data_IF_701438062276
#
_entry.id   IF_701438062276
#
_cell.length_a   1.000
_cell.length_b   1.000
_cell.length_c   1.000
_cell.angle_alpha   90.00
_cell.angle_beta   90.00
_cell.angle_gamma   90.00
#
_symmetry.space_group_name_H-M   'P 1'
#
loop_
_entity.id
_entity.type
_entity.pdbx_description
1 polymer ?
#
# COMPACT_ATOMS: atom_id res chain seq x y z
N UNK A 1 61.18 -8.95 144.96
CA UNK A 1 61.20 -8.66 143.46
C UNK A 1 61.33 -9.48 142.73
N UNK A 2 61.63 -11.12 142.21
CA UNK A 2 60.90 -12.27 141.39
C UNK A 2 59.52 -12.14 141.02
N UNK A 3 58.37 -11.67 142.48
CA UNK A 3 57.10 -12.00 141.85
C UNK A 3 56.29 -11.32 140.89
N UNK A 4 57.15 -9.77 141.26
CA UNK A 4 56.67 -8.63 140.49
C UNK A 4 57.16 -8.75 138.71
N UNK A 5 58.88 -9.21 138.69
CA UNK A 5 59.17 -9.41 137.33
C UNK A 5 58.25 -10.34 136.58
N UNK A 6 58.02 -11.52 137.23
CA UNK A 6 56.99 -12.94 136.78
C UNK A 6 55.09 -12.68 136.34
N UNK A 7 55.05 -11.54 137.01
CA UNK A 7 53.73 -10.69 136.65
C UNK A 7 53.69 -9.96 135.55
N UNK A 8 54.67 -9.08 135.20
CA UNK A 8 54.40 -8.33 134.25
C UNK A 8 55.09 -9.76 133.37
N UNK A 9 56.25 -10.31 133.32
CA UNK A 9 56.53 -11.26 132.33
C UNK A 9 55.21 -12.13 131.69
N UNK A 10 54.17 -12.52 132.74
CA UNK A 10 52.64 -13.22 132.23
C UNK A 10 52.14 -12.03 131.23
N UNK A 11 51.94 -10.85 131.59
CA UNK A 11 51.31 -9.84 131.11
C UNK A 11 51.87 -9.30 129.70
N UNK A 12 53.26 -9.46 129.84
CA UNK A 12 53.90 -9.23 128.25
C UNK A 12 53.36 -10.27 127.83
N UNK A 13 53.93 -11.68 127.92
CA UNK A 13 53.71 -12.81 127.11
C UNK A 13 52.03 -12.97 126.72
N UNK A 14 50.87 -12.44 127.59
CA UNK A 14 49.49 -12.68 127.47
C UNK A 14 49.31 -11.33 125.90
N UNK A 15 50.08 -10.24 126.23
CA UNK A 15 49.99 -9.57 125.09
C UNK A 15 50.92 -10.26 123.36
N UNK A 16 51.74 -10.66 123.85
CA UNK A 16 52.17 -10.93 122.40
C UNK A 16 51.72 -12.43 121.60
N UNK A 17 51.09 -13.34 122.66
CA UNK A 17 49.95 -14.19 122.29
C UNK A 17 48.92 -13.54 121.35
N UNK A 18 48.08 -12.64 122.01
CA UNK A 18 47.22 -11.38 121.56
C UNK A 18 47.76 -10.84 120.29
N UNK A 19 48.95 -10.34 119.99
CA UNK A 19 49.85 -9.97 118.95
C UNK A 19 49.96 -11.11 117.96
N UNK A 20 49.99 -12.11 118.30
CA UNK A 20 50.17 -13.87 117.11
C UNK A 20 48.70 -14.11 116.89
N UNK A 21 47.83 -13.94 117.46
CA UNK A 21 46.36 -14.29 117.09
C UNK A 21 46.01 -13.45 116.15
N UNK A 22 46.32 -12.00 116.32
CA UNK A 22 46.19 -10.99 115.39
C UNK A 22 46.91 -10.87 114.08
N UNK A 23 48.02 -11.38 114.01
CA UNK A 23 48.57 -11.57 112.84
C UNK A 23 48.69 -12.56 112.18
N UNK A 24 48.23 -13.66 112.54
CA UNK A 24 47.66 -14.38 112.45
C UNK A 24 46.25 -14.26 111.50
N UNK A 25 45.31 -13.53 112.38
CA UNK A 25 44.44 -13.01 111.56
C UNK A 25 44.42 -11.93 110.12
N UNK A 26 45.23 -10.94 110.27
CA UNK A 26 45.64 -10.17 109.12
C UNK A 26 46.68 -11.27 108.49
N UNK A 27 47.35 -12.17 108.06
CA UNK A 27 47.71 -13.27 107.13
C UNK A 27 46.64 -13.63 106.30
N UNK A 28 45.66 -14.19 107.16
CA UNK A 28 44.31 -14.94 106.58
C UNK A 28 43.46 -14.54 105.21
N UNK A 29 43.40 -12.22 106.27
CA UNK A 29 43.05 -11.81 105.71
C UNK A 29 43.38 -10.93 104.34
N UNK A 30 44.83 -11.31 104.20
CA UNK A 30 46.04 -10.75 103.00
C UNK A 30 45.68 -11.69 101.94
N UNK A 31 45.90 -13.07 103.02
CA UNK A 31 45.40 -14.23 101.49
C UNK A 31 43.98 -14.03 100.77
N UNK A 32 43.07 -13.85 101.54
CA UNK A 32 41.54 -13.04 100.94
C UNK A 32 41.78 -12.38 100.31
N UNK A 33 42.45 -10.84 100.30
CA UNK A 33 42.52 -10.51 99.84
C UNK A 33 43.24 -10.66 98.19
N UNK A 34 44.69 -11.07 98.09
CA UNK A 34 45.68 -12.07 97.09
C UNK A 34 44.33 -13.11 96.37
N UNK A 35 43.78 -13.50 96.50
CA UNK A 35 42.61 -14.68 95.55
C UNK A 35 41.20 -13.93 95.18
N UNK A 36 41.42 -12.60 95.51
CA UNK A 36 40.23 -11.69 94.99
C UNK A 36 40.90 -11.01 93.98
N UNK A 37 42.49 -10.92 94.16
CA UNK A 37 42.96 -9.62 93.36
C UNK A 37 43.06 -10.48 91.88
N UNK A 38 43.66 -11.93 92.34
CA UNK A 38 43.67 -13.13 90.93
C UNK A 38 42.76 -13.10 90.18
N UNK A 39 41.43 -13.48 90.75
CA UNK A 39 40.10 -12.93 90.11
C UNK A 39 39.88 -12.07 89.31
N UNK A 40 40.15 -10.70 89.98
CA UNK A 40 39.47 -9.26 89.09
C UNK A 40 40.50 -9.75 87.90
N UNK A 41 41.92 -10.39 88.09
CA UNK A 41 43.11 -9.80 86.88
C UNK A 41 42.03 -11.26 85.62
N UNK A 42 41.75 -11.88 86.19
CA UNK A 42 41.30 -13.08 85.11
C UNK A 42 40.11 -12.51 84.52
N UNK A 43 39.52 -11.98 85.75
CA UNK A 43 37.87 -11.23 84.82
C UNK A 43 38.40 -9.62 83.77
N UNK A 44 39.52 -9.37 84.05
CA UNK A 44 39.78 -8.05 83.41
C UNK A 44 40.03 -8.43 82.44
N UNK A 45 41.25 -9.66 82.29
CA UNK A 45 42.01 -10.84 80.70
C UNK A 45 40.30 -10.98 80.16
N UNK A 46 39.65 -11.58 80.64
CA UNK A 46 38.51 -12.04 79.78
C UNK A 46 37.83 -10.55 79.31
N UNK A 47 37.29 -9.39 80.08
CA UNK A 47 36.84 -8.17 79.86
C UNK A 47 37.68 -7.49 78.48
N UNK A 48 39.20 -7.66 78.19
CA UNK A 48 40.09 -7.51 77.32
C UNK A 48 39.47 -7.94 75.89
N UNK A 49 39.83 -9.46 76.41
CA UNK A 49 39.46 -10.65 75.21
C UNK A 49 38.04 -10.25 74.07
N UNK A 50 37.11 -9.75 75.25
CA UNK A 50 35.75 -9.68 74.58
C UNK A 50 35.64 -8.38 74.03
N UNK A 51 36.24 -7.17 74.33
CA UNK A 51 36.41 -5.62 73.78
C UNK A 51 37.29 -5.90 72.65
N UNK A 52 38.21 -6.49 72.39
CA UNK A 52 38.91 -7.27 71.42
C UNK A 52 38.16 -7.92 69.91
N UNK A 53 37.38 -8.49 70.57
CA UNK A 53 36.31 -9.38 69.38
C UNK A 53 35.39 -8.51 69.29
N UNK A 54 34.66 -7.58 70.03
CA UNK A 54 33.92 -6.27 69.81
C UNK A 54 34.41 -5.40 68.82
N UNK A 55 35.35 -5.73 68.98
CA UNK A 55 36.23 -4.40 67.88
C UNK A 55 36.64 -4.52 66.17
N UNK A 56 36.61 -6.15 66.24
CA UNK A 56 36.92 -6.48 64.96
C UNK A 56 35.66 -6.81 64.65
N UNK A 57 34.38 -6.98 64.79
CA UNK A 57 33.15 -7.04 64.44
C UNK A 57 32.76 -5.69 64.20
N UNK A 58 33.43 -4.99 64.77
CA UNK A 58 32.68 -3.09 64.59
C UNK A 58 33.56 -3.20 63.21
N UNK A 59 34.58 -3.12 63.34
CA UNK A 59 34.91 -2.75 62.01
C UNK A 59 34.85 -3.61 61.03
N UNK A 60 34.37 -5.30 60.73
CA UNK A 60 33.48 -5.68 59.62
C UNK A 60 32.27 -5.02 59.30
N UNK A 61 31.59 -4.63 60.46
CA UNK A 61 30.38 -4.08 60.20
C UNK A 61 30.53 -2.62 59.05
N UNK A 62 31.77 -1.90 59.75
CA UNK A 62 32.07 -0.51 58.86
C UNK A 62 32.75 -0.79 57.77
N UNK A 63 33.28 -1.72 57.38
CA UNK A 63 33.72 -2.30 56.06
C UNK A 63 32.32 -2.37 55.20
N UNK A 64 31.08 -3.83 55.79
CA UNK A 64 30.04 -3.52 54.94
C UNK A 64 28.88 -2.79 54.88
N UNK A 65 29.24 -1.79 55.59
CA UNK A 65 28.25 -0.67 55.41
C UNK A 65 28.81 0.16 54.23
N UNK A 66 30.30 0.57 54.35
CA UNK A 66 30.88 1.33 53.03
C UNK A 66 30.89 0.24 51.91
N UNK A 67 30.54 -0.92 51.59
CA UNK A 67 30.13 -1.87 50.74
C UNK A 67 28.87 -1.47 50.21
N UNK A 68 27.82 -1.35 50.99
CA UNK A 68 26.43 -1.19 50.81
C UNK A 68 26.21 0.35 50.11
N UNK A 69 26.43 1.14 50.75
CA UNK A 69 27.09 2.60 50.23
C UNK A 69 27.38 2.64 48.42
N UNK A 70 28.54 1.97 48.21
CA UNK A 70 28.83 1.98 46.95
C UNK A 70 28.00 1.19 46.42
N UNK A 71 27.62 0.16 46.84
CA UNK A 71 26.44 -0.53 45.78
C UNK A 71 25.23 -0.05 45.52
N UNK A 72 25.00 1.07 46.54
CA UNK A 72 23.62 1.62 46.53
C UNK A 72 23.82 2.54 45.34
N UNK A 73 24.41 3.80 45.39
CA UNK A 73 25.16 4.59 44.83
C UNK A 73 25.09 4.15 43.22
N UNK A 74 25.69 2.98 42.93
CA UNK A 74 25.21 2.30 41.31
C UNK A 74 24.28 2.04 40.64
N UNK A 75 23.83 1.33 41.91
CA UNK A 75 21.34 1.35 41.69
C UNK A 75 21.30 2.37 41.54
N UNK A 76 21.26 4.23 42.10
CA UNK A 76 20.85 5.20 41.48
C UNK A 76 21.56 5.51 40.87
N UNK A 77 22.52 5.51 39.57
CA UNK A 77 23.14 5.71 38.32
C UNK A 77 22.85 5.04 37.59
N UNK A 78 22.06 4.00 38.00
CA UNK A 78 21.84 2.61 36.86
C UNK A 78 20.03 3.28 36.95
N UNK A 79 19.45 3.72 37.76
CA UNK A 79 18.39 4.17 37.65
C UNK A 79 18.11 5.35 37.02
N UNK A 80 18.57 6.42 37.03
CA UNK A 80 18.78 7.64 36.82
C UNK A 80 18.94 7.48 35.20
N UNK A 81 19.59 6.19 34.79
CA UNK A 81 20.26 5.88 33.12
C UNK A 81 19.05 5.36 32.51
N UNK A 82 18.18 4.60 33.52
CA UNK A 82 16.56 3.71 32.77
C UNK A 82 15.45 4.86 32.69
N UNK A 83 15.92 6.20 33.82
CA UNK A 83 14.86 6.96 33.54
C UNK A 83 14.66 7.69 32.20
N UNK A 84 15.86 8.25 31.65
CA UNK A 84 16.75 8.87 30.51
C UNK A 84 16.52 7.83 29.78
N UNK A 85 16.30 6.61 29.62
CA UNK A 85 16.08 5.81 28.10
C UNK A 85 14.66 5.45 28.52
N UNK A 86 13.89 6.03 29.38
CA UNK A 86 12.13 5.40 28.99
C UNK A 86 11.98 7.02 28.47
N UNK A 87 12.55 8.41 29.13
CA UNK A 87 11.88 9.63 28.41
C UNK A 87 12.45 9.56 26.85
N UNK A 88 13.16 8.94 26.62
CA UNK A 88 13.99 8.85 25.00
C UNK A 88 13.43 7.89 24.15
N UNK A 89 12.42 6.93 24.81
CA UNK A 89 11.57 6.02 23.94
C UNK A 89 10.34 6.08 23.83
N UNK A 90 9.69 7.48 25.06
CA UNK A 90 8.40 7.78 25.04
C UNK A 90 8.42 8.66 23.72
N UNK A 91 9.17 9.83 23.74
CA UNK A 91 9.65 10.48 22.61
C UNK A 91 9.58 9.91 21.47
N UNK A 92 10.44 8.80 21.04
CA UNK A 92 10.53 8.83 19.86
C UNK A 92 9.20 7.89 19.65
N UNK A 93 8.15 7.06 20.47
CA UNK A 93 6.94 6.68 20.35
C UNK A 93 6.11 7.85 20.12
N UNK A 94 6.22 8.77 20.52
CA UNK A 94 5.48 10.22 20.31
C UNK A 94 5.97 10.76 18.47
N UNK A 95 7.04 10.90 18.27
CA UNK A 95 7.12 10.83 16.83
C UNK A 95 6.89 9.95 16.01
N UNK A 96 6.72 8.45 16.15
CA UNK A 96 6.17 7.73 15.36
C UNK A 96 4.76 7.59 15.67
N UNK A 97 3.94 8.40 16.38
CA UNK A 97 2.53 8.38 16.00
C UNK A 97 2.09 9.56 15.29
N UNK A 98 3.08 10.68 15.17
CA UNK A 98 2.94 12.06 14.42
C UNK A 98 3.04 11.50 12.75
N UNK A 99 4.17 10.77 12.69
CA UNK A 99 4.30 9.92 11.20
C UNK A 99 3.35 9.45 10.66
N UNK A 100 2.68 8.46 11.50
CA UNK A 100 1.46 7.62 11.12
C UNK A 100 0.16 8.37 10.86
N UNK A 101 0.05 9.40 11.24
CA UNK A 101 -1.26 10.49 11.13
C UNK A 101 -0.69 11.13 10.03
N UNK A 102 0.43 11.39 9.65
CA UNK A 102 0.96 12.02 8.36
C UNK A 102 0.52 10.78 7.10
N UNK A 103 1.10 9.63 7.35
CA UNK A 103 1.00 8.49 6.37
C UNK A 103 -0.53 8.18 5.97
N UNK A 104 -1.17 8.84 7.10
CA UNK A 104 -3.32 8.47 6.94
C UNK A 104 -3.34 9.64 6.32
N UNK A 105 -3.55 10.37 6.65
CA UNK A 105 -3.80 12.00 5.69
C UNK A 105 -3.36 12.25 4.50
N UNK A 106 -1.82 11.49 4.34
CA UNK A 106 -1.29 11.30 2.24
C UNK A 106 -2.47 9.90 1.96
N UNK A 107 -2.51 9.13 2.63
CA UNK A 107 -3.40 7.85 1.69
C UNK A 107 -4.90 8.38 1.65
N UNK A 108 -5.43 9.16 2.78
CA UNK A 108 -6.57 9.60 2.27
C UNK A 108 -6.55 10.46 0.81
N UNK A 109 -5.98 11.67 0.51
CA UNK A 109 -5.12 12.22 -0.63
C UNK A 109 -5.44 11.39 -1.71
N UNK A 110 -4.93 10.21 -1.67
CA UNK A 110 -4.88 9.28 -3.06
C UNK A 110 -5.96 8.45 -2.94
N UNK A 111 -6.40 8.02 -2.30
CA UNK A 111 -7.89 7.69 -2.14
C UNK A 111 -8.87 8.56 -3.19
N UNK A 112 -8.87 10.07 -2.61
CA UNK A 112 -9.84 10.79 -3.41
C UNK A 112 -9.16 11.51 -4.48
N UNK A 113 -8.21 11.08 -4.98
CA UNK A 113 -7.36 11.39 -6.18
C UNK A 113 -7.83 10.26 -7.55
N UNK A 114 -7.62 8.95 -6.94
CA UNK A 114 -8.39 7.82 -7.52
C UNK A 114 -9.80 8.01 -7.72
N UNK A 115 -10.32 8.03 -7.53
CA UNK A 115 -11.57 8.15 -7.28
C UNK A 115 -11.62 9.05 -8.25
N UNK A 116 -11.71 10.64 -8.28
CA UNK A 116 -11.59 11.62 -9.14
C UNK A 116 -10.81 11.51 -10.72
N UNK A 117 -9.95 10.12 -10.79
CA UNK A 117 -9.46 9.79 -12.15
C UNK A 117 -10.35 8.83 -12.67
N UNK A 118 -10.76 7.73 -12.01
CA UNK A 118 -12.12 7.00 -12.15
C UNK A 118 -13.26 7.77 -13.15
N UNK A 119 -13.87 8.51 -11.68
CA UNK A 119 -14.92 9.64 -12.49
C UNK A 119 -14.91 10.44 -14.02
N UNK A 120 -13.19 11.23 -14.00
CA UNK A 120 -12.68 11.78 -15.35
C UNK A 120 -12.34 10.46 -16.38
N UNK A 121 -12.38 9.17 -16.15
CA UNK A 121 -12.12 8.46 -17.44
C UNK A 121 -13.30 7.82 -17.56
N UNK A 122 -14.18 7.84 -17.30
CA UNK A 122 -16.13 7.69 -17.14
C UNK A 122 -16.57 8.40 -18.29
N UNK A 123 -16.04 10.10 -17.87
CA UNK A 123 -16.57 11.12 -18.41
C UNK A 123 -15.78 11.20 -19.93
N UNK A 124 -14.50 10.27 -19.74
CA UNK A 124 -14.00 10.07 -21.33
C UNK A 124 -14.61 9.12 -22.54
N UNK A 125 -14.68 7.95 -21.40
CA UNK A 125 -15.77 6.86 -22.31
C UNK A 125 -16.96 7.74 -22.51
N UNK A 126 -17.78 7.97 -22.29
CA UNK A 126 -19.30 8.79 -22.53
C UNK A 126 -18.87 9.36 -23.39
N UNK A 127 -17.66 10.38 -23.36
CA UNK A 127 -17.28 11.52 -24.65
C UNK A 127 -17.24 10.69 -25.96
N UNK A 128 -16.20 10.01 -25.63
CA UNK A 128 -15.95 9.29 -27.08
C UNK A 128 -17.10 8.18 -27.78
N UNK A 129 -18.18 7.96 -26.80
CA UNK A 129 -19.36 7.05 -27.15
C UNK A 129 -20.30 8.39 -28.02
N UNK A 130 -19.81 9.17 -27.37
CA UNK A 130 -21.08 10.30 -27.81
C UNK A 130 -20.43 10.97 -29.51
N UNK A 131 -19.03 10.95 -29.57
CA UNK A 131 -18.73 11.39 -30.62
C UNK A 131 -18.65 10.15 -32.25
N UNK A 132 -18.17 9.33 -31.09
CA UNK A 132 -18.57 7.83 -32.74
C UNK A 132 -19.93 7.95 -32.76
N UNK A 133 -21.27 7.95 -32.20
CA UNK A 133 -22.34 8.10 -32.47
C UNK A 133 -22.60 9.69 -33.15
N UNK A 134 -21.95 10.51 -32.94
CA UNK A 134 -21.95 11.64 -33.71
C UNK A 134 -21.47 11.49 -35.50
N UNK A 135 -20.12 10.80 -35.49
CA UNK A 135 -19.51 10.37 -36.52
C UNK A 135 -20.64 9.24 -37.44
N UNK A 136 -20.76 8.11 -36.73
CA UNK A 136 -21.82 7.57 -37.75
C UNK A 136 -23.09 7.98 -38.30
N UNK A 137 -23.54 9.35 -37.41
CA UNK A 137 -24.65 10.05 -37.82
C UNK A 137 -24.32 11.20 -39.02
N UNK A 138 -22.90 11.48 -39.67
CA UNK A 138 -22.51 12.02 -40.47
C UNK A 138 -22.04 11.16 -41.42
N UNK A 139 -21.06 10.57 -41.49
CA UNK A 139 -21.24 9.24 -42.18
C UNK A 139 -22.25 9.15 -43.07
N UNK A 140 -23.18 8.72 -42.40
CA UNK A 140 -24.31 7.79 -42.88
C UNK A 140 -25.26 9.11 -43.86
N UNK A 141 -25.26 10.42 -43.18
CA UNK A 141 -25.69 11.38 -43.70
C UNK A 141 -25.14 11.94 -45.31
N UNK A 142 -23.87 11.96 -45.31
CA UNK A 142 -22.99 11.89 -46.28
C UNK A 142 -23.15 11.02 -47.38
N UNK A 143 -23.03 9.89 -47.05
CA UNK A 143 -23.64 8.55 -47.82
C UNK A 143 -24.65 8.57 -48.43
N UNK A 144 -25.81 9.29 -47.81
CA UNK A 144 -27.41 9.30 -48.14
C UNK A 144 -27.34 10.48 -48.98
N UNK A 145 -26.61 11.87 -49.11
CA UNK A 145 -26.72 12.73 -49.77
C UNK A 145 -25.99 12.34 -50.86
N UNK A 146 -24.36 11.39 -50.96
CA UNK A 146 -23.64 11.24 -52.50
C UNK A 146 -24.52 10.52 -53.15
N UNK A 147 -25.19 9.31 -52.50
CA UNK A 147 -26.51 8.47 -53.68
C UNK A 147 -27.36 8.87 -53.99
N UNK A 148 -27.95 10.08 -53.67
CA UNK A 148 -29.16 10.87 -53.89
C UNK A 148 -28.69 11.46 -54.78
N UNK A 149 -27.83 12.40 -54.89
CA UNK A 149 -26.77 13.11 -56.42
C UNK A 149 -26.04 12.21 -57.49
N UNK A 150 -25.72 11.16 -57.37
CA UNK A 150 -25.27 10.30 -58.23
C UNK A 150 -26.80 9.54 -59.01
N UNK A 151 -27.49 9.55 -58.42
CA UNK A 151 -28.25 8.46 -57.94
C UNK A 151 -29.39 9.53 -59.50
N UNK A 152 -29.75 10.81 -58.76
CA UNK A 152 -30.55 12.00 -59.45
C UNK A 152 -29.81 11.88 -60.79
N UNK A 153 -28.09 12.25 -60.73
CA UNK A 153 -27.48 12.62 -62.00
C UNK A 153 -27.26 11.52 -63.13
N UNK A 154 -27.55 10.54 -62.63
CA UNK A 154 -27.53 9.62 -63.67
C UNK A 154 -28.88 9.09 -64.33
N UNK A 155 -30.27 9.52 -63.47
CA UNK A 155 -31.31 9.57 -63.82
C UNK A 155 -31.42 10.22 -65.18
N UNK A 156 -31.27 11.99 -64.50
CA UNK A 156 -31.28 12.78 -65.56
C UNK A 156 -30.25 12.35 -66.83
N UNK A 157 -29.15 12.10 -66.70
CA UNK A 157 -28.37 11.35 -68.23
C UNK A 157 -27.42 12.42 -68.29
N UNK A 158 -27.30 12.64 -67.19
CA UNK A 158 -25.82 13.67 -67.21
C UNK A 158 -24.32 12.81 -67.40
N UNK A 159 -24.62 11.87 -66.04
CA UNK A 159 -23.64 11.19 -66.48
C UNK A 159 -23.88 9.51 -67.38
N UNK A 160 -22.94 9.41 -68.55
CA UNK A 160 -22.90 8.39 -69.39
C UNK A 160 -22.66 6.74 -68.95
N UNK A 161 -23.39 6.26 -69.06
CA UNK A 161 -23.23 5.03 -69.03
C UNK A 161 -21.55 4.59 -69.83
N UNK A 162 -21.25 4.72 -70.53
CA UNK A 162 -20.05 4.46 -71.26
C UNK A 162 -18.82 5.48 -70.50
N UNK A 163 -19.26 6.55 -69.87
CA UNK A 163 -18.15 7.26 -68.55
C UNK A 163 -17.49 5.77 -67.86
N UNK A 164 -18.54 5.15 -66.80
CA UNK A 164 -18.27 4.54 -66.01
C UNK A 164 -17.82 3.21 -66.31
N UNK A 165 -17.88 2.79 -66.91
CA UNK A 165 -17.31 1.45 -67.71
C UNK A 165 -15.47 1.39 -67.81
N UNK A 166 -15.36 2.55 -67.84
CA UNK A 166 -13.33 2.61 -66.87
C UNK A 166 -13.24 2.47 -65.90
N UNK A 167 -14.33 2.41 -65.03
CA UNK A 167 -14.20 2.06 -63.44
C UNK A 167 -14.01 0.67 -63.37
N UNK A 168 -14.99 0.40 -63.84
CA UNK A 168 -15.48 -1.34 -63.62
C UNK A 168 -13.90 -1.97 -63.59
N UNK A 169 -13.05 -1.93 -64.27
CA UNK A 169 -11.42 -2.52 -64.52
C UNK A 169 -10.86 -2.45 -62.85
N UNK A 170 -10.86 -1.14 -62.00
CA UNK A 170 -10.48 -1.16 -61.20
C UNK A 170 -11.15 -1.38 -60.01
N UNK A 171 -12.40 -1.95 -60.32
CA UNK A 171 -13.81 -2.48 -59.05
C UNK A 171 -13.47 -3.64 -59.00
N UNK A 172 -12.43 -4.44 -59.85
CA UNK A 172 -12.89 -6.19 -59.80
C UNK A 172 -11.12 -6.10 -59.10
N UNK A 173 -9.89 -5.19 -58.51
CA UNK A 173 -9.61 -4.93 -57.66
C UNK A 173 -9.65 -4.92 -55.74
N UNK A 174 -10.89 -4.31 -56.44
CA UNK A 174 -11.74 -4.11 -54.76
C UNK A 174 -12.16 -5.16 -54.13
N UNK A 175 -13.02 -6.51 -55.00
CA UNK A 175 -13.17 -7.29 -54.53
C UNK A 175 -12.57 -8.20 -53.62
N UNK A 176 -11.25 -8.05 -54.28
CA UNK A 176 -10.05 -9.35 -53.46
C UNK A 176 -9.78 -8.40 -52.27
N UNK A 177 -10.40 -6.78 -52.19
CA UNK A 177 -9.84 -6.23 -50.53
C UNK A 177 -11.32 -6.77 -49.95
N UNK A 178 -12.47 -7.09 -50.19
CA UNK A 178 -13.50 -7.11 -48.98
C UNK A 178 -13.21 -8.84 -48.07
N UNK A 179 -13.65 -8.89 -47.53
CA UNK A 179 -13.13 -9.82 -46.00
C UNK A 179 -13.99 -9.56 -45.82
N UNK A 180 -14.19 -11.12 -44.45
CA UNK A 180 -15.03 -11.48 -43.56
C UNK A 180 -15.83 -9.93 -42.84
N UNK A 181 -16.62 -9.74 -42.72
CA UNK A 181 -18.02 -10.45 -42.76
C UNK A 181 -19.45 -10.55 -44.00
N UNK A 182 -18.56 -10.14 -45.14
CA UNK A 182 -19.13 -10.27 -46.47
C UNK A 182 -19.70 -11.94 -46.88
N UNK A 183 -20.47 -12.60 -46.95
CA UNK A 183 -20.17 -14.12 -47.64
C UNK A 183 -19.51 -13.97 -48.56
N UNK A 184 -19.28 -15.33 -48.92
CA UNK A 184 -18.24 -15.45 -50.12
C UNK A 184 -19.93 -15.72 -50.86
N UNK A 185 -21.28 -16.12 -50.83
CA UNK A 185 -21.78 -15.46 -52.38
C UNK A 185 -22.22 -14.46 -52.47
N UNK A 186 -22.28 -13.47 -51.44
CA UNK A 186 -22.24 -11.78 -51.42
C UNK A 186 -21.29 -11.56 -52.63
N UNK A 187 -20.43 -11.57 -51.56
CA UNK A 187 -19.15 -11.25 -53.23
C UNK A 187 -19.04 -11.63 -54.27
N UNK A 188 -19.26 -13.20 -54.64
CA UNK A 188 -19.89 -13.84 -56.08
C UNK A 188 -20.81 -12.93 -57.03
N UNK A 189 -22.07 -12.43 -55.79
CA UNK A 189 -22.81 -12.00 -56.39
C UNK A 189 -22.66 -10.53 -56.57
N UNK A 190 -21.19 -10.04 -55.88
CA UNK A 190 -21.03 -8.18 -56.41
C UNK A 190 -20.05 -8.45 -57.69
N UNK A 191 -19.19 -9.71 -57.80
CA UNK A 191 -18.82 -9.92 -58.96
C UNK A 191 -19.58 -10.02 -60.02
N UNK A 192 -20.98 -11.19 -60.17
CA UNK A 192 -21.90 -11.16 -61.25
C UNK A 192 -22.18 -10.04 -61.64
N UNK A 193 -22.68 -8.85 -60.98
CA UNK A 193 -23.06 -7.38 -61.15
C UNK A 193 -21.90 -6.50 -61.42
N UNK A 194 -21.09 -6.72 -61.48
CA UNK A 194 -20.08 -6.14 -61.57
C UNK A 194 -19.52 -6.59 -63.20
N UNK A 195 -19.99 -7.21 -63.54
CA UNK A 195 -19.64 -8.21 -65.16
C UNK A 195 -20.81 -8.06 -65.58
N UNK A 196 -22.29 -8.03 -65.50
CA UNK A 196 -23.26 -7.99 -65.91
C UNK A 196 -23.39 -5.80 -66.98
N UNK A 197 -23.92 -5.84 -68.13
CA UNK A 197 -24.08 -4.85 -68.84
C UNK A 197 -25.06 -3.82 -67.67
N UNK A 198 -24.66 -2.58 -67.27
CA UNK A 198 -25.86 -1.58 -66.86
C UNK A 198 -26.74 -1.38 -67.84
N UNK A 199 -27.25 -1.68 -69.18
CA UNK A 199 -27.90 -1.64 -69.94
C UNK A 199 -28.89 -3.05 -70.08
N UNK A 200 -28.63 -3.95 -68.84
CA UNK A 200 -29.57 -4.92 -68.76
C UNK A 200 -29.85 -5.17 -67.45
N UNK A 201 -29.66 -4.25 -66.33
CA UNK A 201 -29.90 -4.68 -64.66
C UNK A 201 -31.24 -4.30 -64.94
N UNK A 202 -32.67 -5.10 -64.05
CA UNK A 202 -33.71 -4.71 -63.60
C UNK A 202 -33.72 -4.01 -62.22
N UNK A 203 -34.98 -3.42 -62.23
CA UNK A 203 -34.81 -2.50 -60.70
C UNK A 203 -34.57 -3.30 -59.59
N UNK A 204 -34.38 -4.40 -59.54
CA UNK A 204 -34.72 -5.50 -58.86
C UNK A 204 -32.83 -5.51 -58.22
N UNK A 205 -32.55 -6.08 -59.57
CA UNK A 205 -30.60 -5.95 -59.05
C UNK A 205 -30.49 -5.32 -58.99
N UNK A 206 -30.33 -3.79 -59.55
CA UNK A 206 -29.56 -2.90 -58.92
C UNK A 206 -30.14 -2.09 -57.87
N UNK A 207 -31.14 -2.61 -57.35
CA UNK A 207 -31.36 -2.51 -55.53
C UNK A 207 -30.61 -2.91 -55.17
N UNK A 208 -30.03 -4.38 -55.19
CA UNK A 208 -29.60 -5.34 -54.90
C UNK A 208 -28.47 -5.12 -54.61
N UNK A 209 -27.39 -5.10 -55.86
CA UNK A 209 -26.41 -4.33 -56.13
C UNK A 209 -25.75 -3.52 -55.38
N UNK A 210 -26.73 -2.31 -55.39
CA UNK A 210 -26.56 -0.92 -54.35
C UNK A 210 -26.76 -1.46 -52.69
N UNK A 211 -27.41 -2.76 -52.52
CA UNK A 211 -27.44 -3.38 -50.95
C UNK A 211 -26.02 -3.95 -50.23
N UNK A 212 -25.89 -4.69 -51.57
CA UNK A 212 -24.67 -5.77 -51.41
C UNK A 212 -23.27 -4.33 -51.08
N UNK A 213 -23.34 -3.43 -51.93
CA UNK A 213 -22.20 -2.72 -52.39
C UNK A 213 -22.51 -1.33 -50.70
N UNK A 214 -23.45 -0.91 -50.09
CA UNK A 214 -23.60 -0.47 -49.03
C UNK A 214 -23.31 -1.47 -48.03
N UNK A 215 -23.63 -2.70 -47.84
CA UNK A 215 -22.58 -3.78 -46.90
C UNK A 215 -21.31 -3.90 -46.93
N UNK A 216 -20.92 -3.66 -47.98
CA UNK A 216 -19.26 -3.43 -48.32
C UNK A 216 -18.72 -2.19 -47.84
N UNK A 217 -19.32 -1.08 -47.81
CA UNK A 217 -19.42 0.12 -46.93
C UNK A 217 -19.37 0.32 -45.45
N UNK A 218 -20.50 -0.58 -44.92
CA UNK A 218 -20.19 -0.75 -43.59
C UNK A 218 -18.88 -1.30 -42.91
N UNK A 219 -18.81 -2.22 -43.29
CA UNK A 219 -17.58 -3.22 -42.92
C UNK A 219 -15.79 -3.34 -43.28
N UNK A 220 -15.82 -2.58 -44.78
CA UNK A 220 -14.68 -1.88 -45.17
C UNK A 220 -14.41 -0.81 -45.73
N UNK A 221 -15.67 0.53 -44.80
CA UNK A 221 -15.37 1.75 -45.20
C UNK A 221 -13.87 2.34 -44.68
N UNK A 222 -12.73 1.67 -44.18
CA UNK A 222 -11.61 2.09 -43.61
C UNK A 222 -11.04 2.35 -45.38
N UNK A 223 -11.41 1.25 -46.34
CA UNK A 223 -10.51 1.15 -47.98
C UNK A 223 -11.38 2.14 -48.40
N UNK A 224 -10.71 3.27 -49.18
CA UNK A 224 -11.42 4.00 -49.76
C UNK A 224 -11.94 3.30 -51.60
N UNK A 225 -11.11 2.02 -51.79
CA UNK A 225 -11.32 1.85 -53.27
C UNK A 225 -12.69 1.12 -53.34
N UNK A 226 -13.01 0.77 -51.59
CA UNK A 226 -14.63 0.47 -51.30
C UNK A 226 -15.72 1.17 -51.63
N UNK A 227 -15.98 2.46 -51.35
CA UNK A 227 -16.60 3.59 -51.86
C UNK A 227 -16.85 3.74 -53.61
N UNK A 228 -15.86 3.40 -54.52
CA UNK A 228 -15.85 3.33 -55.79
C UNK A 228 -17.12 2.21 -56.26
N UNK A 229 -17.31 0.95 -55.39
CA UNK A 229 -18.28 0.22 -55.47
C UNK A 229 -19.27 0.67 -55.73
N UNK A 230 -19.60 1.13 -54.13
CA UNK A 230 -21.19 1.88 -53.76
C UNK A 230 -21.35 3.36 -54.50
N UNK A 231 -21.11 3.82 -55.33
CA UNK A 231 -20.93 5.02 -56.25
C UNK A 231 -21.01 4.57 -57.69
N UNK A 232 -20.52 3.17 -58.09
CA UNK A 232 -21.06 2.59 -58.96
C UNK A 232 -22.08 1.96 -59.47
N UNK A 233 -22.53 1.13 -57.81
CA UNK A 233 -23.90 0.85 -57.77
C UNK A 233 -24.69 1.60 -57.93
N UNK A 234 -24.80 2.76 -57.11
CA UNK A 234 -25.55 4.01 -57.63
C UNK A 234 -26.02 5.13 -58.65
N UNK A 235 -24.96 4.54 -59.91
CA UNK A 235 -25.18 4.96 -61.23
C UNK A 235 -25.58 4.32 -61.97
N UNK A 236 -25.95 2.96 -61.26
CA UNK A 236 -26.52 1.90 -62.46
C UNK A 236 -27.47 1.48 -61.76
N UNK A 237 -28.35 2.14 -60.90
CA UNK A 237 -29.27 2.23 -60.12
C UNK A 237 -29.85 3.62 -60.75
N UNK A 238 -29.63 4.42 -61.05
CA UNK A 238 -29.63 5.55 -61.78
C UNK A 238 -30.22 5.50 -62.91
N UNK A 239 -29.07 4.76 -63.72
CA UNK A 239 -29.58 4.16 -65.54
C UNK A 239 -30.70 4.00 -65.17
N UNK A 240 -30.55 2.64 -64.64
CA UNK A 240 -31.83 1.92 -64.84
C UNK A 240 -33.43 2.28 -64.74
N UNK A 241 -33.07 3.26 -63.40
CA UNK A 241 -34.43 3.72 -63.55
C UNK A 241 -34.72 5.05 -64.51
N UNK A 242 -34.02 5.44 -65.36
CA UNK A 242 -33.86 6.43 -66.14
C UNK A 242 -34.60 5.27 -67.48
N UNK A 243 -33.71 3.92 -67.56
CA UNK A 243 -34.21 3.19 -69.07
C UNK A 243 -35.75 2.64 -68.86
N UNK A 244 -35.72 2.77 -67.69
CA UNK A 244 -37.42 2.03 -67.20
C UNK A 244 -38.37 3.23 -67.52
N UNK A 245 -38.03 4.07 -67.11
CA UNK A 245 -38.73 5.37 -67.27
C UNK A 245 -39.06 6.04 -68.83
N UNK A 246 -38.38 5.99 -69.27
CA UNK A 246 -37.90 6.30 -71.06
C UNK A 246 -38.85 5.07 -71.54
N UNK A 247 -39.02 3.61 -71.28
CA UNK A 247 -39.51 2.23 -71.96
C UNK A 247 -41.54 2.84 -71.64
N UNK A 248 -41.53 3.23 -70.79
CA UNK A 248 -42.84 3.63 -70.34
C UNK A 248 -43.45 4.44 -70.69
N UNK A 249 -42.75 5.78 -70.77
CA UNK A 249 -42.93 7.49 -72.04
C UNK A 249 -43.36 6.84 -73.61
N UNK A 250 -42.44 5.73 -73.83
CA UNK A 250 -42.90 5.42 -75.59
C UNK A 250 -43.58 3.77 -75.42
N UNK A 251 -44.11 3.75 -74.19
CA UNK A 251 -45.20 2.47 -74.32
C UNK A 251 -46.70 3.50 -74.10
N UNK A 252 -46.63 4.54 -73.42
CA UNK A 252 -47.95 5.43 -73.41
C UNK A 252 -48.46 6.30 -74.52
N UNK A 253 -47.20 6.83 -75.27
CA UNK A 253 -47.41 7.70 -76.57
C UNK A 253 -48.04 6.26 -77.54
N UNK A 254 -47.84 5.06 -76.90
CA UNK A 254 -48.32 3.83 -78.85
C UNK A 254 -50.02 3.57 -78.22
N UNK A 255 -50.12 4.11 -77.27
CA UNK A 255 -51.51 3.60 -76.77
C UNK A 255 -52.75 4.86 -77.28
N UNK A 256 -52.42 6.07 -76.91
CA UNK A 256 -52.89 7.06 -77.28
C UNK A 256 -52.31 7.34 -79.07
N UNK A 257 -52.13 7.08 -79.64
CA UNK A 257 -52.23 7.32 -81.16
C UNK A 257 -52.91 6.41 -81.85
#
# INVERSE_FOLDING_TARGET
>A
MAYWLGRKFEKINARLDRVEERLGGVEKRLEGVEGRLDKVEERLESVEENLGGVQERLTKAERRLADLEGRLSKVEGRLEALERRVDGVEKALGDVGERLDAVEARLSRVEGRLEGAESRLAGVEHGLEKVESRLSRVVKGFESHQEFLIDYLASEGVIKEKTALVVRAELRSVLSLLSNPLTKEEVEKLREYLEKDPGEFTMEEAEDFLRLARKAVEEHGDKYEVYKLHLYAALVRGWTRRRLAKAEEKGGNRCDS
#
